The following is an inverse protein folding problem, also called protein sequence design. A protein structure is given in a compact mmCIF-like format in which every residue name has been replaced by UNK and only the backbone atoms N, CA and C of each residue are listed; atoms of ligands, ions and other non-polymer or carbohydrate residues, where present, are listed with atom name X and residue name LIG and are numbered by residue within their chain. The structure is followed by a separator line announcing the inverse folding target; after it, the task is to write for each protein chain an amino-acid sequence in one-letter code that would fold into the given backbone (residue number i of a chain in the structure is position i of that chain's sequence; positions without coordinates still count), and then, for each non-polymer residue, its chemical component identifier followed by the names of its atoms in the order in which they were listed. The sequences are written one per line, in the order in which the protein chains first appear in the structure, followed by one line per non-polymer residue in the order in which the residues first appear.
data_IF_387033048141
#
_entry.id   IF_387033048141
#
_cell.length_a   1.000
_cell.length_b   1.000
_cell.length_c   1.000
_cell.angle_alpha   90.00
_cell.angle_beta   90.00
_cell.angle_gamma   90.00
#
_symmetry.space_group_name_H-M   'P 1'
#
loop_
_entity.id
_entity.type
_entity.pdbx_description
1 polymer ?
#
# COMPACT_ATOMS: atom_id res chain seq x y z
N UNK A 1 -7.16 -11.03 -1.78
CA UNK A 1 -6.18 -11.00 -0.96
C UNK A 1 -6.31 -11.12 0.40
N UNK A 2 -8.13 -11.53 0.37
CA UNK A 2 -8.62 -11.52 1.28
C UNK A 2 -8.32 -12.13 3.00
N UNK A 3 -7.22 -13.03 2.64
CA UNK A 3 -6.97 -13.96 3.64
C UNK A 3 -5.35 -12.95 4.88
N UNK A 4 -4.72 -12.20 4.08
CA UNK A 4 -4.01 -11.31 4.98
C UNK A 4 -4.61 -10.59 5.76
N UNK A 5 -3.77 -10.78 7.04
CA UNK A 5 -4.12 -9.77 8.32
C UNK A 5 -3.80 -8.32 7.91
N UNK A 6 -2.85 -7.65 7.10
CA UNK A 6 -2.31 -6.79 6.67
C UNK A 6 -3.04 -5.84 5.52
N UNK A 7 -4.59 -6.68 5.29
CA UNK A 7 -5.44 -6.04 3.77
C UNK A 7 -6.52 -5.48 4.88
N UNK A 8 -6.06 -4.24 4.15
CA UNK A 8 -7.74 -2.76 5.04
C UNK A 8 -8.21 -2.70 3.97
N UNK A 9 -8.76 -3.50 2.81
CA UNK A 9 -9.66 -3.80 1.46
C UNK A 9 -9.18 -2.07 0.85
N UNK A 10 -10.37 -1.57 0.98
CA UNK A 10 -10.43 0.08 0.54
C UNK A 10 -10.19 1.32 1.24
N UNK A 11 -9.56 0.92 1.90
CA UNK A 11 -9.34 2.08 2.39
C UNK A 11 -8.28 3.43 1.99
N UNK A 12 -8.27 4.56 2.15
CA UNK A 12 -8.05 5.91 1.29
C UNK A 12 -6.54 5.76 1.58
N UNK A 13 -5.57 6.66 1.01
CA UNK A 13 -4.19 6.79 1.18
C UNK A 13 -3.70 7.32 2.81
N UNK A 14 -4.62 8.54 2.82
CA UNK A 14 -4.48 9.43 3.69
C UNK A 14 -4.66 8.15 5.30
N UNK A 15 -5.53 7.97 5.23
CA UNK A 15 -6.26 6.76 6.48
C UNK A 15 -5.09 5.27 6.74
N UNK A 16 -4.40 5.31 5.68
CA UNK A 16 -3.57 4.61 5.40
C UNK A 16 -2.53 4.74 6.17
N UNK A 17 -1.85 6.19 5.47
CA UNK A 17 -0.56 6.79 5.83
C UNK A 17 -1.03 6.89 7.80
N UNK A 18 -2.16 7.38 7.96
CA UNK A 18 -2.45 7.97 9.42
C UNK A 18 -2.29 6.50 10.23
N UNK A 19 -2.64 5.30 9.91
CA UNK A 19 -2.49 3.89 10.36
C UNK A 19 -1.15 4.04 10.79
N UNK A 20 -0.40 3.98 9.57
CA UNK A 20 1.07 3.85 10.00
C UNK A 20 1.99 4.97 10.88
N UNK A 21 1.75 5.69 10.89
CA UNK A 21 2.04 6.91 11.54
C UNK A 21 1.56 6.67 12.89
N UNK A 22 0.00 6.23 13.29
CA UNK A 22 -0.06 6.21 14.57
C UNK A 22 0.10 5.03 14.95
N UNK A 23 0.79 4.10 14.74
CA UNK A 23 0.98 2.78 15.08
C UNK A 23 2.85 2.82 15.58
N UNK A 24 3.52 4.31 14.21
CA UNK A 24 4.72 4.33 14.84
C UNK A 24 5.98 3.69 14.85
N UNK A 25 5.72 1.93 14.56
CA UNK A 25 6.81 1.38 14.35
C UNK A 25 7.23 1.18 13.01
N UNK A 26 8.80 1.65 13.03
CA UNK A 26 9.79 1.25 12.10
C UNK A 26 9.11 -0.19 11.46
N UNK A 27 8.70 -0.50 9.62
CA UNK A 27 8.60 -1.66 9.40
C UNK A 27 7.00 -2.43 9.45
N UNK A 28 6.38 -1.07 9.51
CA UNK A 28 4.89 -1.36 9.51
C UNK A 28 4.50 -1.19 8.10
N UNK A 29 3.86 -2.37 7.93
CA UNK A 29 2.82 -2.12 6.46
C UNK A 29 1.32 -2.68 6.09
N UNK A 30 0.90 -1.98 5.24
CA UNK A 30 -0.38 -2.48 4.91
C UNK A 30 -0.53 -2.79 3.43
N UNK A 31 -2.00 -3.35 3.44
CA UNK A 31 -1.99 -3.87 2.13
C UNK A 31 -3.43 -2.92 1.54
N UNK A 32 -4.10 -2.12 1.04
CA UNK A 32 -5.05 -1.28 0.22
C UNK A 32 -5.18 -1.64 -1.00
N UNK A 33 -6.82 -1.65 -1.78
CA UNK A 33 -7.14 -1.48 -3.02
C UNK A 33 -6.70 -0.30 -3.70
N UNK A 34 -6.56 -0.10 -4.53
CA UNK A 34 -5.73 0.96 -5.59
C UNK A 34 -6.94 1.80 -6.25
N UNK A 35 -7.60 3.34 -5.66
CA UNK A 35 -8.52 3.84 -5.22
C UNK A 35 -9.21 4.15 -6.90
N UNK A 36 -7.35 4.28 -7.70
CA UNK A 36 -7.40 5.11 -9.23
C UNK A 36 -7.50 3.77 -9.71
N UNK A 37 -7.26 2.63 -9.64
CA UNK A 37 -6.86 1.60 -10.71
C UNK A 37 -7.55 0.22 -10.18
N UNK A 38 -8.89 -0.19 -10.91
CA UNK A 38 -9.92 -1.38 -10.20
C UNK A 38 -8.52 -2.52 -10.51
N UNK A 39 -8.66 -3.15 -9.58
CA UNK A 39 -7.67 -4.55 -9.53
C UNK A 39 -6.13 -4.53 -9.33
N UNK A 40 -5.91 -2.92 -9.25
CA UNK A 40 -4.77 -2.73 -8.48
C UNK A 40 -4.69 -2.55 -6.90
N UNK A 41 -3.55 -3.05 -6.61
CA UNK A 41 -3.15 -2.88 -5.10
C UNK A 41 -2.24 -2.16 -4.58
N UNK A 42 -1.88 -1.76 -3.57
CA UNK A 42 -1.57 -0.15 -3.16
C UNK A 42 -0.81 -0.54 -1.75
N UNK A 43 0.89 -1.33 -1.61
CA UNK A 43 1.38 -1.50 -0.76
C UNK A 43 2.20 -0.26 0.52
N UNK A 44 1.57 -0.02 1.34
CA UNK A 44 1.86 1.43 2.29
C UNK A 44 3.39 0.49 3.72
N UNK A 45 4.37 1.25 3.52
CA UNK A 45 5.38 0.72 4.03
C UNK A 45 5.85 2.10 5.12
N UNK A 46 5.62 2.12 6.08
CA UNK A 46 6.44 3.26 6.81
C UNK A 46 8.12 2.68 7.55
N UNK A 47 8.79 3.64 6.41
CA UNK A 47 10.28 3.26 7.13
C UNK A 47 10.85 4.68 7.61
N UNK A 48 11.18 4.85 8.81
CA UNK A 48 11.98 5.93 9.23
C UNK A 48 11.33 7.48 9.28
N UNK A 49 9.74 6.73 9.45
CA UNK A 49 9.46 8.34 9.67
C UNK A 49 8.16 8.58 8.26
N UNK A 50 9.38 8.10 7.11
CA UNK A 50 8.44 8.40 5.71
C UNK A 50 7.36 6.77 5.29
N UNK A 51 6.91 7.58 4.96
CA UNK A 51 5.50 6.30 4.21
C UNK A 51 5.88 6.13 2.80
N UNK A 52 6.17 4.90 2.09
CA UNK A 52 6.59 4.61 1.06
C UNK A 52 5.30 4.05 0.59
N UNK A 53 4.74 4.56 -0.56
CA UNK A 53 3.55 3.76 -0.91
C UNK A 53 3.92 3.11 -2.31
N UNK A 54 3.52 1.78 -2.68
CA UNK A 54 4.47 0.82 -3.84
C UNK A 54 2.64 0.53 -4.56
N UNK A 55 2.74 0.91 -5.64
CA UNK A 55 1.43 0.10 -6.48
C UNK A 55 1.85 -1.47 -6.87
N UNK A 56 1.01 -2.40 -6.45
CA UNK A 56 1.06 -3.76 -7.08
C UNK A 56 0.08 -3.71 -8.49
N UNK A 57 0.60 -4.17 -9.31
CA UNK A 57 -0.46 -4.10 -10.49
C UNK A 57 -0.17 -5.72 -11.22
N UNK A 58 -1.74 -6.41 -11.75
CA UNK A 58 -1.41 -7.65 -12.54
C UNK A 58 -0.88 -7.42 -13.71
N UNK A 59 0.13 -8.48 -14.04
CA UNK A 59 0.75 -8.66 -15.41
C UNK A 59 -0.20 -9.35 -16.25
N UNK A 60 -0.60 -9.01 -17.78
CA UNK A 60 -0.92 -10.37 -18.11
C UNK A 60 -0.52 -11.87 -18.45
N UNK A 61 0.90 -11.78 -18.08
CA UNK A 61 1.35 -13.50 -17.62
C UNK A 61 0.91 -13.71 -16.16
N UNK A 62 0.04 -12.80 -15.68
CA UNK A 62 -0.30 -13.66 -14.11
C UNK A 62 0.74 -13.28 -12.92
N UNK A 63 1.67 -12.47 -13.21
CA UNK A 63 2.69 -12.06 -11.98
C UNK A 63 2.35 -10.72 -11.75
N UNK A 64 2.63 -10.94 -10.56
CA UNK A 64 2.86 -9.44 -9.81
C UNK A 64 4.11 -8.16 -10.32
N UNK A 65 3.71 -6.91 -10.43
CA UNK A 65 4.99 -5.96 -10.43
C UNK A 65 4.49 -4.72 -9.28
N UNK A 66 5.37 -4.61 -8.85
CA UNK A 66 5.76 -3.50 -7.78
C UNK A 66 6.35 -1.90 -8.56
N UNK A 67 5.66 -1.16 -8.70
CA UNK A 67 5.83 0.29 -8.82
C UNK A 67 5.88 1.15 -8.15
N UNK A 68 7.12 2.01 -7.67
CA UNK A 68 7.22 2.85 -6.41
C UNK A 68 6.28 4.12 -7.07
N UNK A 69 5.64 4.42 -6.24
CA UNK A 69 4.24 5.66 -6.73
C UNK A 69 5.44 6.94 -5.93
N UNK A 70 6.47 7.22 -6.64
CA UNK A 70 7.20 8.24 -5.39
C UNK A 70 6.88 10.02 -6.07
N UNK A 71 5.64 10.17 -5.17
CA UNK A 71 4.66 10.98 -5.75
C UNK A 71 5.68 11.94 -4.85
N UNK A 72 6.90 12.64 -5.09
CA UNK A 72 7.14 13.34 -4.49
C UNK A 72 6.51 14.99 -4.28
N UNK A 73 5.80 15.19 -3.32
CA UNK A 73 5.74 16.43 -2.81
C UNK A 73 6.30 16.93 -1.77
#
# INVERSE_FOLDING_TARGET
MDALPIYHGGISREAGEKLLLATGTDGSYLLRDSESIPGAYCLCVLHQGYVYTYRLSKTETGSWCAESDFHRR
#
